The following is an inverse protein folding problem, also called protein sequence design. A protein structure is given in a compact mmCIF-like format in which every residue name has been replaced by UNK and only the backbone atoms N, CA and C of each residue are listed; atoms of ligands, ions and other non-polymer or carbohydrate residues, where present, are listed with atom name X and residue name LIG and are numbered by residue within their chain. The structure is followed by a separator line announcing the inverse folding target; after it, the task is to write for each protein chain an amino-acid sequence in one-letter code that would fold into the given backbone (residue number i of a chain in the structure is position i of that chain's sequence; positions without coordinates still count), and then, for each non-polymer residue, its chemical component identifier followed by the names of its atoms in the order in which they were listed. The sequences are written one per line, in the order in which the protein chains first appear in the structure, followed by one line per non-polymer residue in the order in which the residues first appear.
data_IF_444103323141
#
_entry.id   IF_444103323141
#
_cell.length_a   1.000
_cell.length_b   1.000
_cell.length_c   1.000
_cell.angle_alpha   90.00
_cell.angle_beta   90.00
_cell.angle_gamma   90.00
#
_symmetry.space_group_name_H-M   'P 1'
#
loop_
_entity.id
_entity.type
_entity.pdbx_description
1 polymer ?
#
# COMPACT_ATOMS: atom_id res chain seq x y z
N UNK A 1 6.49 -7.36 -18.21
CA UNK A 1 5.57 -7.32 -17.12
C UNK A 1 5.76 -7.68 -15.76
N UNK A 2 5.84 -9.21 -15.03
CA UNK A 2 5.61 -9.57 -14.12
C UNK A 2 7.33 -9.36 -13.38
N UNK A 3 8.01 -9.04 -14.11
CA UNK A 3 9.47 -9.23 -13.50
C UNK A 3 9.50 -8.30 -12.23
N UNK A 4 8.89 -6.42 -12.32
CA UNK A 4 9.54 -6.02 -11.52
C UNK A 4 9.02 -6.14 -9.90
N UNK A 5 8.10 -6.76 -9.76
CA UNK A 5 7.98 -7.34 -8.19
C UNK A 5 9.11 -8.01 -7.91
N UNK A 6 10.06 -8.97 -8.23
CA UNK A 6 11.14 -9.84 -7.70
C UNK A 6 11.79 -8.60 -7.58
N UNK A 7 11.95 -7.41 -8.38
CA UNK A 7 13.27 -6.61 -7.66
C UNK A 7 13.13 -6.23 -7.18
N UNK A 8 11.46 -6.02 -6.44
CA UNK A 8 11.60 -5.19 -4.89
C UNK A 8 12.31 -6.19 -3.76
N UNK A 9 11.54 -7.92 -3.86
CA UNK A 9 12.31 -8.33 -3.01
C UNK A 9 13.81 -7.89 -2.93
N UNK A 10 14.05 -8.09 -4.27
CA UNK A 10 15.84 -7.98 -4.28
C UNK A 10 16.31 -6.84 -3.30
N UNK A 11 15.35 -5.70 -3.69
CA UNK A 11 16.33 -4.91 -2.49
C UNK A 11 15.68 -4.29 -1.41
N UNK A 12 15.01 -5.35 -0.86
CA UNK A 12 14.66 -5.59 0.76
C UNK A 12 16.17 -6.13 0.94
N UNK A 13 16.25 -7.56 0.69
CA UNK A 13 16.92 -8.36 0.31
C UNK A 13 18.53 -7.81 1.40
N UNK A 14 18.81 -6.55 0.37
CA UNK A 14 20.37 -5.82 0.71
C UNK A 14 20.03 -5.03 1.88
N UNK A 15 18.92 -4.79 2.45
CA UNK A 15 18.88 -4.49 3.55
C UNK A 15 18.49 -4.53 5.12
N UNK A 16 19.12 -6.35 4.61
CA UNK A 16 18.26 -7.08 5.76
C UNK A 16 19.32 -7.26 6.71
N UNK A 17 20.52 -6.50 7.11
CA UNK A 17 21.78 -6.89 7.78
C UNK A 17 21.34 -5.92 8.97
N UNK A 18 20.13 -5.19 8.99
CA UNK A 18 19.80 -4.52 9.76
C UNK A 18 18.97 -5.56 11.24
N UNK A 19 19.53 -5.32 12.14
CA UNK A 19 18.78 -6.26 12.83
C UNK A 19 17.62 -6.25 13.55
N UNK A 20 16.79 -5.09 13.15
CA UNK A 20 15.44 -5.17 13.61
C UNK A 20 14.76 -5.37 12.80
N UNK A 21 14.73 -5.53 11.70
CA UNK A 21 14.13 -5.95 10.28
C UNK A 21 12.87 -6.95 10.64
N UNK A 22 11.83 -7.17 10.49
CA UNK A 22 11.30 -8.43 10.57
C UNK A 22 10.42 -8.83 9.34
N UNK A 23 10.56 -10.27 9.39
CA UNK A 23 10.63 -10.33 8.30
C UNK A 23 8.70 -10.61 7.91
N UNK A 24 8.50 -10.54 6.70
CA UNK A 24 7.32 -10.73 6.10
C UNK A 24 6.71 -12.19 6.22
N UNK A 25 5.09 -11.65 6.73
CA UNK A 25 4.64 -13.13 6.28
C UNK A 25 3.78 -13.67 4.48
N UNK A 26 3.97 -14.59 4.71
CA UNK A 26 3.03 -15.04 3.26
C UNK A 26 1.94 -16.02 3.77
N UNK A 27 1.07 -15.91 3.29
CA UNK A 27 -0.13 -17.25 3.24
C UNK A 27 -1.22 -17.34 1.91
N UNK A 28 -0.71 -18.36 2.20
CA UNK A 28 -2.17 -18.76 0.58
C UNK A 28 -3.21 -18.64 0.95
N UNK A 29 -3.68 -17.99 0.35
CA UNK A 29 -5.60 -17.28 0.26
C UNK A 29 -6.13 -18.08 -1.28
N UNK A 30 -6.55 -19.51 -1.50
CA UNK A 30 -7.06 -19.41 -2.53
C UNK A 30 -5.92 -19.29 -3.74
N UNK A 31 -5.92 -18.54 -4.66
CA UNK A 31 -5.48 -18.19 -5.74
C UNK A 31 -4.27 -17.65 -5.62
N UNK A 32 -4.11 -16.27 -4.72
CA UNK A 32 -3.49 -15.79 -4.13
C UNK A 32 -2.80 -15.99 -2.91
N UNK A 33 -1.90 -15.03 -2.94
CA UNK A 33 -0.92 -15.06 -1.63
C UNK A 33 -0.85 -13.73 -0.91
N UNK A 34 -1.39 -13.58 0.23
CA UNK A 34 -1.21 -12.42 1.05
C UNK A 34 -0.21 -11.93 1.49
N UNK A 35 0.03 -10.88 1.34
CA UNK A 35 1.65 -10.50 2.23
C UNK A 35 1.52 -9.28 3.12
N UNK A 36 2.05 -9.67 4.15
CA UNK A 36 2.09 -8.82 5.46
C UNK A 36 3.34 -8.33 5.90
N UNK A 37 3.76 -7.01 5.34
CA UNK A 37 5.28 -6.89 5.75
C UNK A 37 4.77 -5.64 6.77
N UNK A 38 6.20 -5.40 7.34
CA UNK A 38 5.88 -4.92 9.35
C UNK A 38 7.37 -3.83 9.30
N UNK A 39 6.67 -3.01 9.66
CA UNK A 39 7.56 -2.00 10.19
C UNK A 39 8.50 -2.40 11.69
N UNK A 40 9.72 -1.82 12.01
CA UNK A 40 10.52 -2.00 12.64
C UNK A 40 9.62 -2.50 14.47
N UNK A 41 8.90 -1.70 14.77
CA UNK A 41 8.14 -1.74 15.78
C UNK A 41 6.98 -2.81 15.83
N UNK A 42 7.25 -3.59 14.61
CA UNK A 42 6.29 -4.81 15.11
C UNK A 42 4.85 -4.14 14.06
N UNK A 43 4.57 -3.02 13.79
CA UNK A 43 2.96 -2.85 13.21
C UNK A 43 3.11 -2.86 11.62
N UNK A 44 1.93 -3.56 11.34
CA UNK A 44 2.15 -3.66 9.46
C UNK A 44 2.59 -1.90 8.96
N UNK A 45 3.42 -2.52 8.27
CA UNK A 45 3.71 -1.44 6.71
C UNK A 45 2.88 -1.15 5.76
N UNK A 46 2.54 -2.74 5.56
CA UNK A 46 1.81 -2.86 4.14
C UNK A 46 0.98 -4.54 4.14
N UNK A 47 -0.02 -4.86 3.31
CA UNK A 47 -0.67 -5.73 3.07
C UNK A 47 -1.37 -6.25 1.83
N UNK A 48 -1.29 -6.82 1.50
CA UNK A 48 -1.80 -6.87 -0.18
C UNK A 48 -1.81 -8.68 -0.83
N UNK A 49 -1.75 -8.20 -1.68
CA UNK A 49 -2.07 -9.93 -2.51
C UNK A 49 -1.01 -9.98 -3.66
N UNK A 50 -0.50 -11.32 -4.05
CA UNK A 50 0.40 -11.20 -5.22
C UNK A 50 -0.51 -12.54 -6.05
N UNK A 51 -0.30 -12.93 -7.19
CA UNK A 51 -0.87 -13.68 -7.67
C UNK A 51 0.32 -14.64 -7.39
N UNK A 52 0.36 -16.29 -7.63
CA UNK A 52 1.43 -17.27 -7.32
C UNK A 52 2.47 -17.19 -8.20
N UNK A 53 2.30 -16.16 -9.66
CA UNK A 53 3.19 -15.46 -10.16
C UNK A 53 4.39 -14.39 -9.56
N UNK A 54 3.42 -14.20 -8.30
CA UNK A 54 4.40 -12.74 -7.81
C UNK A 54 3.98 -11.48 -8.82
N UNK A 55 2.92 -11.32 -9.19
CA UNK A 55 2.42 -10.19 -9.65
C UNK A 55 1.23 -9.81 -8.39
N UNK A 56 1.45 -8.75 -8.51
CA UNK A 56 0.89 -7.77 -7.34
C UNK A 56 -1.27 -7.58 -7.79
N UNK A 57 -1.90 -8.34 -7.05
CA UNK A 57 -2.85 -8.21 -7.44
C UNK A 57 -4.71 -8.03 -6.51
N UNK A 58 -5.13 -7.16 -6.77
CA UNK A 58 -6.40 -7.10 -5.38
C UNK A 58 -5.96 -5.81 -4.90
N UNK A 59 -6.55 -6.31 -3.30
CA UNK A 59 -6.64 -5.32 -2.84
C UNK A 59 -5.02 -4.56 -1.94
N UNK A 60 -4.84 -4.02 -1.99
CA UNK A 60 -3.27 -3.36 -1.02
C UNK A 60 -3.16 -2.06 -0.29
N UNK A 61 -3.00 -2.36 0.90
CA UNK A 61 -3.02 -1.20 1.95
C UNK A 61 -1.51 -1.06 2.61
N UNK A 62 -1.51 0.51 3.05
CA UNK A 62 -0.27 1.14 3.61
C UNK A 62 -0.65 1.90 4.80
N UNK A 63 0.31 1.26 5.49
CA UNK A 63 -0.19 2.18 6.81
C UNK A 63 1.26 2.90 7.35
N UNK A 64 1.29 3.71 8.37
CA UNK A 64 2.36 4.20 9.09
C UNK A 64 2.67 3.48 10.42
N UNK A 65 3.60 4.18 11.07
CA UNK A 65 3.94 3.55 12.28
C UNK A 65 3.09 3.28 13.75
N UNK A 66 2.21 3.97 13.78
CA UNK A 66 0.97 4.27 14.18
C UNK A 66 -0.36 3.25 13.95
N UNK A 67 -0.10 3.23 12.80
CA UNK A 67 -1.09 1.89 12.40
C UNK A 67 -2.53 2.55 11.21
N UNK A 68 -2.20 4.21 11.10
CA UNK A 68 -2.86 4.86 10.42
C UNK A 68 -2.79 4.89 8.60
N UNK A 69 -3.68 4.35 8.00
CA UNK A 69 -3.86 3.91 6.39
C UNK A 69 -2.90 5.14 5.91
N UNK A 70 -2.04 4.95 4.75
CA UNK A 70 -1.33 5.87 4.02
C UNK A 70 -1.63 5.53 2.63
N UNK A 71 -2.13 4.73 2.23
CA UNK A 71 -2.86 4.72 0.55
C UNK A 71 -3.85 3.24 0.74
N UNK A 72 -4.65 3.44 -0.22
CA UNK A 72 -5.40 1.70 0.06
C UNK A 72 -6.04 1.57 -1.53
N UNK A 73 -5.34 1.02 -1.89
CA UNK A 73 -5.98 0.68 -4.04
C UNK A 73 -5.62 -0.49 -4.22
N UNK A 74 -6.23 -0.68 -5.22
CA UNK A 74 -6.30 -1.72 -6.19
C UNK A 74 -5.54 -2.26 -6.97
N UNK A 75 -4.77 -3.62 -7.68
CA UNK A 75 -3.59 -3.95 -8.33
C UNK A 75 -4.27 -4.68 -9.00
N UNK A 76 -4.68 -4.97 -10.27
CA UNK A 76 -4.51 -5.88 -11.08
C UNK A 76 -3.99 -6.07 -12.65
N UNK A 77 -3.19 -7.84 -12.25
CA UNK A 77 -2.20 -7.86 -13.09
C UNK A 77 -0.89 -6.88 -12.84
N UNK A 78 -0.34 -6.19 -11.73
CA UNK A 78 0.24 -5.61 -11.46
C UNK A 78 0.43 -3.78 -11.91
N UNK A 79 -0.89 -3.78 -11.95
CA UNK A 79 -0.79 -2.25 -12.83
C UNK A 79 -2.26 -1.36 -11.61
N UNK A 80 -2.20 -0.34 -11.29
CA UNK A 80 -2.82 0.45 -10.74
C UNK A 80 -4.36 0.90 -11.14
N UNK A 81 -5.51 -0.03 -10.56
CA UNK A 81 -6.77 0.51 -10.91
C UNK A 81 -7.93 1.46 -10.39
N UNK A 82 -8.67 1.64 -10.89
CA UNK A 82 -9.66 1.79 -10.00
C UNK A 82 -10.00 3.11 -9.09
N UNK A 83 -10.21 3.38 -8.16
CA UNK A 83 -10.14 4.17 -7.15
C UNK A 83 -8.94 4.21 -6.11
N UNK A 84 -7.88 4.76 -5.86
CA UNK A 84 -7.08 4.69 -4.87
C UNK A 84 -7.39 6.18 -3.95
N UNK A 85 -7.09 5.63 -2.79
CA UNK A 85 -6.84 7.01 -1.69
C UNK A 85 -5.49 6.94 -0.76
N UNK A 86 -5.54 8.29 -0.98
CA UNK A 86 -4.10 8.50 -0.08
C UNK A 86 -4.40 9.64 0.64
N UNK A 87 -3.89 9.39 2.00
CA UNK A 87 -3.93 10.11 3.01
C UNK A 87 -3.03 10.81 3.91
N UNK A 88 -3.01 12.24 3.51
CA UNK A 88 -2.07 12.68 4.49
C UNK A 88 -2.40 13.73 5.31
N UNK A 89 -2.08 13.65 6.40
CA UNK A 89 -2.50 14.91 7.72
C UNK A 89 -3.68 14.84 7.36
N UNK A 90 -4.53 16.09 7.18
CA UNK A 90 -5.50 16.56 6.97
C UNK A 90 -6.35 16.53 5.21
N UNK A 91 -5.75 15.65 4.78
CA UNK A 91 -5.69 15.81 3.09
C UNK A 91 -6.46 14.26 2.62
N UNK A 92 -7.32 13.87 1.65
CA UNK A 92 -7.24 12.43 1.04
C UNK A 92 -7.61 13.06 -0.46
N UNK A 93 -6.36 12.38 -0.99
CA UNK A 93 -6.87 12.59 -2.18
C UNK A 93 -7.48 11.19 -2.83
N UNK A 94 -8.04 11.41 -3.52
CA UNK A 94 -8.63 10.15 -4.36
C UNK A 94 -8.88 10.03 -5.75
N UNK A 95 -7.60 9.43 -6.02
CA UNK A 95 -7.51 9.10 -7.63
C UNK A 95 -7.45 7.94 -8.26
N UNK A 96 -8.08 7.95 -9.44
CA UNK A 96 -8.61 7.23 -10.04
C UNK A 96 -7.95 6.70 -11.47
N UNK A 97 -7.05 5.47 -11.32
CA UNK A 97 -6.52 5.22 -12.12
C UNK A 97 -7.14 3.96 -13.10
N UNK A 98 -6.24 3.97 -14.51
CA UNK A 98 -6.73 2.92 -15.53
C UNK A 98 -5.40 3.19 -16.17
N UNK A 99 -4.99 1.40 -15.47
CA UNK A 99 -3.77 0.78 -16.08
C UNK A 99 -2.86 1.19 -15.70
N UNK A 100 -2.37 1.95 -14.45
CA UNK A 100 -1.65 2.71 -13.95
C UNK A 100 -1.60 4.50 -14.23
N UNK A 101 -2.29 4.61 -15.27
CA UNK A 101 -2.27 6.14 -15.40
C UNK A 101 -3.67 6.81 -14.88
N UNK A 102 -3.11 8.09 -14.18
CA UNK A 102 -4.45 8.85 -13.56
C UNK A 102 -5.59 9.53 -14.33
N UNK A 103 -6.62 8.73 -14.30
CA UNK A 103 -7.74 10.08 -15.40
C UNK A 103 -8.64 10.70 -14.34
N UNK A 104 -8.48 10.90 -12.84
CA UNK A 104 -9.03 11.62 -12.25
C UNK A 104 -8.43 11.95 -11.17
N UNK A 105 -8.41 13.14 -10.19
CA UNK A 105 -7.74 13.37 -9.05
C UNK A 105 -8.72 14.19 -8.18
N UNK A 106 -9.01 13.69 -7.18
CA UNK A 106 -10.12 14.59 -6.00
C UNK A 106 -9.56 14.70 -4.54
N UNK A 107 -9.59 16.01 -4.23
CA UNK A 107 -8.82 16.53 -3.20
C UNK A 107 -9.43 16.41 -1.97
N UNK A 108 -9.74 16.01 -0.82
CA UNK A 108 -10.54 16.75 0.16
C UNK A 108 -9.81 17.00 1.47
N UNK A 109 -10.36 18.42 2.20
CA UNK A 109 -9.41 19.03 3.24
C UNK A 109 -10.70 18.69 4.26
N UNK A 110 -10.01 18.36 5.88
CA UNK A 110 -10.74 17.91 6.91
C UNK A 110 -11.58 19.26 7.34
N UNK A 111 -12.40 19.66 6.90
CA UNK A 111 -12.96 20.73 7.28
C UNK A 111 -13.18 20.95 9.05
N UNK A 112 -13.50 20.12 9.62
CA UNK A 112 -13.79 19.40 10.83
C UNK A 112 -12.56 20.19 11.38
N UNK A 113 -11.24 20.18 10.98
CA UNK A 113 -10.31 20.49 12.23
C UNK A 113 -10.05 22.09 11.63
N UNK A 114 -10.68 23.04 10.52
CA UNK A 114 -10.59 24.52 10.44
C UNK A 114 -11.68 24.78 11.28
N UNK A 115 -12.79 24.05 11.54
CA UNK A 115 -13.80 24.77 11.65
C UNK A 115 -13.59 24.94 13.55
N UNK A 116 -13.19 23.50 13.83
CA UNK A 116 -12.93 23.41 14.86
C UNK A 116 -11.50 24.94 15.93
N UNK A 117 -11.23 24.82 14.61
CA UNK A 117 -9.36 25.79 15.02
C UNK A 117 -10.36 27.42 15.13
N UNK A 118 -11.70 27.35 14.63
CA UNK A 118 -12.44 28.44 14.45
C UNK A 118 -12.76 29.10 15.86
N UNK A 119 -13.53 27.79 16.34
CA UNK A 119 -14.34 27.84 17.80
C UNK A 119 -13.53 28.38 18.43
#
# INVERSE_FOLDING_TARGET
MKRYILILFASMGLLSFSQNAINPTFEAQGDLIQATYFHVNGSIQQQGFFTKQGVLEGLWTSYDFQGNKLSQGYYSDGLKTGQWLFWTENVLKEVDFLDSKIVNVNEWRQKSDIAFNIK
#
